data_IF_557999420908
#
_entry.id   IF_557999420908
#
_cell.length_a   1.000
_cell.length_b   1.000
_cell.length_c   1.000
_cell.angle_alpha   90.00
_cell.angle_beta   90.00
_cell.angle_gamma   90.00
#
_symmetry.space_group_name_H-M   'P 1'
#
loop_
_entity.id
_entity.type
_entity.pdbx_description
1 polymer ?
#
# COMPACT_ATOMS: atom_id res chain seq x y z
N UNK A 1 -3.72 -3.52 6.46
CA UNK A 1 -4.69 -4.53 5.87
C UNK A 1 -4.55 -4.74 4.84
N UNK A 2 -5.51 -5.53 3.64
CA UNK A 2 -5.36 -6.20 2.76
C UNK A 2 -6.30 -6.16 1.59
N UNK A 3 -6.46 -6.20 0.59
CA UNK A 3 -7.22 -6.19 -0.66
C UNK A 3 -7.30 -6.96 -1.71
N UNK A 4 -8.46 -7.52 -2.67
CA UNK A 4 -8.04 -8.04 -3.77
C UNK A 4 -9.26 -6.73 -4.61
N UNK A 5 -8.87 -6.39 -5.23
CA UNK A 5 -9.46 -5.82 -6.48
C UNK A 5 -9.95 -6.12 -7.60
N UNK A 6 -11.14 -6.07 -7.64
CA UNK A 6 -11.89 -6.98 -8.84
C UNK A 6 -12.40 -5.50 -9.79
N UNK A 7 -11.72 -5.35 -11.39
CA UNK A 7 -12.46 -4.66 -12.05
C UNK A 7 -13.49 -5.06 -12.66
N UNK A 8 -14.47 -3.83 -13.26
CA UNK A 8 -15.78 -4.92 -14.21
C UNK A 8 -15.46 -5.56 -15.44
N UNK A 9 -16.43 -5.90 -16.05
CA UNK A 9 -15.93 -6.91 -17.07
C UNK A 9 -15.29 -5.92 -17.96
N UNK A 10 -14.00 -6.44 -18.61
CA UNK A 10 -13.88 -5.89 -20.12
C UNK A 10 -12.86 -4.96 -19.60
N UNK A 11 -12.69 -4.26 -18.07
CA UNK A 11 -11.93 -3.27 -17.88
C UNK A 11 -10.62 -3.77 -17.25
N UNK A 12 -9.33 -3.04 -17.41
CA UNK A 12 -7.77 -3.14 -16.39
C UNK A 12 -7.59 -2.04 -16.09
N UNK A 13 -6.07 -1.97 -15.77
CA UNK A 13 -5.52 -0.94 -14.75
C UNK A 13 -5.32 0.66 -16.21
N UNK A 14 -5.58 0.23 -17.57
CA UNK A 14 -5.16 1.16 -18.70
C UNK A 14 -6.97 2.29 -18.30
N UNK A 15 -7.65 1.60 -18.71
CA UNK A 15 -9.04 1.86 -19.51
C UNK A 15 -9.96 2.05 -17.93
N UNK A 16 -10.07 1.32 -17.03
CA UNK A 16 -10.65 1.68 -16.27
C UNK A 16 -10.87 3.46 -15.47
N UNK A 17 -9.92 4.11 -15.80
CA UNK A 17 -9.73 5.63 -15.52
C UNK A 17 -10.24 6.50 -16.45
N UNK A 18 -10.06 5.99 -17.99
CA UNK A 18 -10.62 6.46 -19.78
C UNK A 18 -11.65 5.95 -19.91
N UNK A 19 -12.77 5.18 -19.87
CA UNK A 19 -13.23 4.71 -20.68
C UNK A 19 -14.66 4.47 -19.71
N UNK A 20 -15.91 4.48 -19.89
CA UNK A 20 -17.00 4.03 -19.59
C UNK A 20 -17.51 2.95 -19.58
N UNK A 21 -17.83 1.90 -18.63
CA UNK A 21 -18.14 0.37 -18.60
C UNK A 21 -19.82 0.77 -18.51
N UNK A 22 -20.49 -0.20 -19.13
CA UNK A 22 -21.86 -0.73 -18.70
C UNK A 22 -22.34 -1.19 -17.31
N UNK A 23 -23.62 -1.09 -17.04
CA UNK A 23 -23.75 -1.36 -15.59
C UNK A 23 -24.07 -3.03 -15.31
N UNK A 24 -23.93 -3.51 -16.47
CA UNK A 24 -24.02 -5.60 -16.63
C UNK A 24 -22.50 -5.65 -16.24
N UNK A 25 -21.43 -4.98 -17.33
CA UNK A 25 -20.53 -4.98 -16.45
C UNK A 25 -19.91 -4.35 -15.20
N UNK A 26 -20.25 -3.32 -14.66
CA UNK A 26 -20.24 -3.39 -13.16
C UNK A 26 -21.15 -4.51 -12.39
N UNK A 27 -22.35 -4.84 -12.69
CA UNK A 27 -22.57 -6.03 -11.77
C UNK A 27 -21.77 -7.67 -12.05
N UNK A 28 -21.03 -7.93 -13.16
CA UNK A 28 -20.64 -8.69 -13.39
C UNK A 28 -19.15 -8.68 -12.60
N UNK A 29 -18.58 -7.47 -12.71
CA UNK A 29 -17.32 -7.13 -11.33
C UNK A 29 -17.70 -7.37 -9.83
N UNK A 30 -18.81 -6.78 -9.59
CA UNK A 30 -19.47 -7.17 -7.81
C UNK A 30 -20.02 -8.82 -7.88
N UNK A 31 -20.05 -9.19 -8.65
CA UNK A 31 -20.65 -10.83 -8.96
C UNK A 31 -19.42 -11.53 -8.44
N UNK A 32 -18.31 -11.07 -9.49
CA UNK A 32 -16.98 -11.72 -8.93
C UNK A 32 -16.09 -11.50 -8.14
N UNK A 33 -16.35 -10.50 -7.29
CA UNK A 33 -15.73 -10.05 -5.54
C UNK A 33 -16.78 -10.36 -4.48
N UNK A 34 -17.64 -10.64 -4.68
CA UNK A 34 -18.06 -11.58 -3.63
C UNK A 34 -18.08 -12.87 -3.93
N UNK A 35 -18.08 -13.57 -5.01
CA UNK A 35 -17.30 -14.92 -5.40
C UNK A 35 -16.12 -15.03 -4.52
N UNK A 36 -15.24 -14.06 -4.78
CA UNK A 36 -13.90 -14.37 -3.97
C UNK A 36 -14.51 -14.31 -2.48
N UNK A 37 -15.40 -13.33 -1.74
CA UNK A 37 -15.39 -13.27 -0.42
C UNK A 37 -16.22 -14.27 -0.28
N UNK A 38 -16.81 -15.02 -0.71
CA UNK A 38 -17.40 -16.15 -0.33
C UNK A 38 -16.21 -17.73 -0.28
N UNK A 39 -15.57 -17.51 -1.39
CA UNK A 39 -14.29 -18.19 -1.55
C UNK A 39 -13.62 -18.33 0.01
N UNK A 40 -13.40 -17.13 0.14
CA UNK A 40 -12.72 -17.13 1.48
C UNK A 40 -13.48 -17.12 2.92
N UNK A 41 -14.81 -16.82 2.65
CA UNK A 41 -15.52 -16.88 4.04
C UNK A 41 -15.74 -19.30 4.18
N UNK A 42 -15.88 -19.30 3.15
CA UNK A 42 -16.11 -21.21 3.13
C UNK A 42 -14.19 -22.05 3.29
N UNK A 43 -13.62 -20.85 3.65
CA UNK A 43 -12.07 -21.48 3.70
C UNK A 43 -11.77 -21.43 5.13
N UNK A 44 -10.58 -21.24 6.07
CA UNK A 44 -9.91 -21.35 7.23
C UNK A 44 -9.84 -19.86 7.89
N UNK A 45 -10.39 -18.47 7.02
CA UNK A 45 -10.81 -17.64 7.92
C UNK A 45 -9.44 -16.93 8.15
N UNK A 46 -8.26 -16.99 8.09
CA UNK A 46 -7.18 -16.78 8.10
C UNK A 46 -6.29 -15.23 7.28
N UNK A 47 -5.34 -14.49 7.98
CA UNK A 47 -4.98 -13.72 7.05
C UNK A 47 -4.30 -14.03 6.06
N UNK A 48 -3.48 -15.57 6.19
CA UNK A 48 -3.05 -16.31 5.04
C UNK A 48 -3.77 -16.41 3.81
N UNK A 49 -4.77 -17.14 4.22
CA UNK A 49 -5.60 -17.56 3.61
C UNK A 49 -6.15 -16.55 2.52
N UNK A 50 -6.26 -15.36 3.33
CA UNK A 50 -6.92 -13.99 2.38
C UNK A 50 -5.82 -13.53 1.03
N UNK A 51 -4.79 -13.59 2.16
CA UNK A 51 -3.28 -13.59 1.05
C UNK A 51 -3.31 -13.94 -0.06
N UNK A 52 -3.46 -15.33 0.44
CA UNK A 52 -3.35 -16.35 -1.16
C UNK A 52 -4.42 -15.99 -2.18
N UNK A 53 -5.67 -16.20 -1.71
CA UNK A 53 -6.84 -15.47 -2.82
C UNK A 53 -5.98 -13.93 -3.09
N UNK A 54 -5.78 -13.17 -2.76
CA UNK A 54 -5.08 -12.11 -3.44
C UNK A 54 -4.09 -12.24 -4.26
N UNK A 55 -2.97 -13.13 -4.03
CA UNK A 55 -2.26 -13.42 -5.19
C UNK A 55 -2.84 -13.57 -6.18
N UNK A 56 -3.76 -14.80 -6.25
CA UNK A 56 -4.39 -15.47 -7.36
C UNK A 56 -5.37 -14.92 -8.02
N UNK A 57 -6.43 -13.33 -7.25
CA UNK A 57 -7.62 -13.07 -8.12
C UNK A 57 -7.18 -11.35 -7.85
N UNK A 58 -5.58 -10.96 -7.26
CA UNK A 58 -5.94 -9.47 -7.57
C UNK A 58 -5.64 -8.81 -8.77
N UNK A 59 -6.26 -7.93 -9.04
CA UNK A 59 -6.02 -6.88 -10.40
C UNK A 59 -4.94 -5.86 -9.66
N UNK A 60 -4.82 -5.62 -8.61
CA UNK A 60 -4.15 -4.74 -8.11
C UNK A 60 -2.59 -4.95 -8.49
N UNK A 61 -1.47 -4.29 -9.50
CA UNK A 61 -0.39 -4.65 -9.61
C UNK A 61 0.54 -4.00 -8.73
N UNK A 62 -0.13 -3.46 -7.55
CA UNK A 62 0.46 -2.86 -6.60
C UNK A 62 0.71 -3.91 -5.18
N UNK A 63 -0.06 -4.86 -5.34
CA UNK A 63 -0.47 -5.62 -3.59
C UNK A 63 -0.41 -7.11 -4.69
N UNK A 64 -0.70 -7.60 -5.52
CA UNK A 64 -1.21 -9.00 -6.09
C UNK A 64 0.07 -9.92 -5.96
N UNK A 65 0.93 -9.43 -5.34
CA UNK A 65 2.24 -10.35 -4.99
C UNK A 65 3.06 -10.21 -3.75
N UNK A 66 2.41 -9.86 -3.06
CA UNK A 66 2.37 -9.85 -1.88
C UNK A 66 1.25 -9.96 -0.57
N UNK A 67 0.23 -10.70 -1.16
CA UNK A 67 -1.07 -11.11 -0.98
C UNK A 67 -1.91 -9.70 -0.50
N UNK A 68 -2.03 -8.68 -1.16
CA UNK A 68 -2.93 -7.75 -1.15
C UNK A 68 -2.33 -6.71 -0.70
N UNK A 69 -1.16 -6.82 0.40
CA UNK A 69 -0.89 -6.02 1.41
C UNK A 69 -0.67 -4.90 1.27
N UNK A 70 -1.58 -3.61 1.96
CA UNK A 70 -0.88 -2.23 2.39
C UNK A 70 -0.55 -1.87 3.46
N UNK A 71 0.26 -1.49 4.17
CA UNK A 71 1.31 -0.90 4.95
C UNK A 71 1.21 0.54 4.90
N UNK A 72 1.14 1.02 6.65
CA UNK A 72 1.19 2.61 6.74
C UNK A 72 0.23 3.28 5.92
N UNK A 73 -1.20 2.87 5.57
CA UNK A 73 -2.08 4.12 5.19
C UNK A 73 -2.49 4.88 6.39
N UNK A 74 -2.40 5.97 5.89
CA UNK A 74 -3.61 7.51 6.44
C UNK A 74 -4.44 7.79 5.95
N UNK A 75 -4.92 8.00 6.90
CA UNK A 75 -6.62 8.73 6.29
C UNK A 75 -6.33 10.05 5.69
N UNK A 76 -6.99 9.62 4.18
CA UNK A 76 -6.81 10.47 3.32
C UNK A 76 -6.23 10.09 1.96
N UNK A 77 -5.49 8.70 1.96
CA UNK A 77 -4.45 8.23 0.95
C UNK A 77 -4.97 7.66 0.03
N UNK A 78 -6.02 7.17 0.29
CA UNK A 78 -6.79 6.08 -0.46
C UNK A 78 -8.45 6.60 -1.22
N UNK A 79 -8.97 6.01 -1.79
CA UNK A 79 -10.30 6.96 -2.59
C UNK A 79 -11.38 6.90 -1.33
N UNK A 80 -12.27 7.80 -0.86
CA UNK A 80 -13.37 7.66 -0.01
C UNK A 80 -13.94 6.52 0.22
N UNK A 81 -14.54 5.91 -0.39
CA UNK A 81 -14.68 4.40 0.03
C UNK A 81 -14.04 3.36 0.91
N UNK A 82 -13.12 3.38 0.22
CA UNK A 82 -11.79 2.64 0.71
C UNK A 82 -11.62 3.14 2.42
N UNK A 83 -11.03 4.30 2.42
CA UNK A 83 -10.75 4.85 3.34
C UNK A 83 -11.46 5.04 4.33
N UNK A 84 -13.10 5.38 3.61
CA UNK A 84 -13.78 5.41 4.98
C UNK A 84 -14.16 3.75 5.79
N UNK A 85 -13.86 2.57 5.00
CA UNK A 85 -13.89 1.35 5.04
C UNK A 85 -13.05 1.46 6.20
N UNK A 86 -11.33 1.49 5.83
CA UNK A 86 -10.39 1.40 6.55
C UNK A 86 -10.05 2.19 7.95
N UNK A 87 -10.85 3.36 8.30
CA UNK A 87 -10.85 3.94 9.30
C UNK A 87 -12.13 4.03 10.03
N UNK A 88 -13.35 3.29 10.26
CA UNK A 88 -14.36 2.84 10.63
C UNK A 88 -13.51 2.75 12.25
N UNK A 89 -14.21 2.88 13.19
CA UNK A 89 -13.91 3.15 14.83
C UNK A 89 -14.58 1.74 14.58
N UNK A 90 -15.31 1.01 14.37
CA UNK A 90 -15.68 -0.38 14.98
C UNK A 90 -15.30 -1.41 14.38
N UNK A 91 -14.03 -1.41 12.71
CA UNK A 91 -13.11 -2.07 12.53
C UNK A 91 -12.80 -3.15 13.18
N UNK A 92 -12.83 -4.26 13.33
CA UNK A 92 -12.30 -5.46 14.20
C UNK A 92 -11.12 -6.34 13.21
N UNK A 93 -10.34 -6.62 13.49
CA UNK A 93 -9.40 -7.89 12.91
C UNK A 93 -9.81 -8.44 12.81
N UNK A 94 -9.43 -8.95 11.08
CA UNK A 94 -10.33 -10.15 10.28
C UNK A 94 -11.45 -9.73 10.21
N UNK A 95 -12.35 -8.57 9.86
CA UNK A 95 -13.48 -7.35 9.16
C UNK A 95 -13.37 -7.84 7.72
N UNK A 96 -14.41 -8.60 7.04
CA UNK A 96 -14.34 -8.07 5.54
C UNK A 96 -15.74 -7.46 4.85
N UNK A 97 -15.10 -7.34 3.98
CA UNK A 97 -16.23 -6.77 2.75
C UNK A 97 -16.18 -6.49 1.51
N UNK A 98 -16.58 -6.35 0.92
CA UNK A 98 -16.99 -5.91 -0.85
C UNK A 98 -17.43 -4.44 -0.95
N UNK A 99 -16.05 -3.12 -1.28
CA UNK A 99 -16.59 -1.91 -0.97
C UNK A 99 -16.02 -1.65 -2.79
N UNK A 100 -17.18 -1.00 -3.17
CA UNK A 100 -17.26 -0.52 -4.63
C UNK A 100 -16.48 0.78 -4.52
N UNK A 101 -15.78 1.31 -5.60
CA UNK A 101 -15.06 2.87 -5.43
C UNK A 101 -15.36 3.00 -7.35
N UNK A 102 -14.42 3.95 -7.65
CA UNK A 102 -14.34 4.41 -9.27
C UNK A 102 -13.25 3.68 -9.56
N UNK A 103 -12.55 2.71 -8.97
CA UNK A 103 -11.55 2.17 -9.63
C UNK A 103 -11.83 0.61 -9.85
N UNK A 104 -13.27 -0.05 -9.28
CA UNK A 104 -13.60 -1.44 -9.16
C UNK A 104 -14.22 -1.90 -7.57
N UNK A 105 -14.00 -2.64 -7.82
CA UNK A 105 -14.66 -3.78 -6.78
C UNK A 105 -12.89 -4.30 -5.39
N UNK A 106 -13.18 -3.63 -4.52
CA UNK A 106 -12.35 -4.16 -3.27
C UNK A 106 -12.88 -5.49 -2.25
N UNK A 107 -12.22 -6.37 -2.50
CA UNK A 107 -12.80 -7.28 -1.61
C UNK A 107 -11.60 -6.97 0.05
N UNK A 108 -12.02 -6.80 0.85
CA UNK A 108 -11.00 -5.93 2.08
C UNK A 108 -11.00 -7.02 3.17
N UNK A 109 -9.72 -6.86 3.74
CA UNK A 109 -9.26 -7.45 4.92
C UNK A 109 -8.87 -6.70 6.15
N UNK A 110 -9.06 -6.18 6.99
CA UNK A 110 -8.53 -5.80 7.93
C UNK A 110 -7.79 -6.70 8.68
N UNK A 111 -6.30 -6.05 8.59
CA UNK A 111 -5.36 -6.49 9.51
C UNK A 111 -4.58 -5.83 10.42
N UNK A 112 -5.58 -4.95 10.68
CA UNK A 112 -5.24 -4.22 12.11
C UNK A 112 -4.86 -2.61 11.81
N UNK A 113 -5.11 -1.81 13.07
CA UNK A 113 -4.88 -0.67 12.90
C UNK A 113 -3.43 0.18 14.11
N UNK A 114 -2.51 0.89 13.35
CA UNK A 114 -1.67 1.11 14.96
C UNK A 114 -1.51 2.58 14.93
N UNK A 115 -1.22 3.03 16.24
CA UNK A 115 -1.07 4.36 16.51
C UNK A 115 0.01 4.87 15.58
N UNK A 116 -0.05 5.88 14.95
CA UNK A 116 1.38 6.17 14.21
C UNK A 116 1.92 7.14 14.45
N UNK A 117 1.66 8.12 15.96
CA UNK A 117 3.11 9.19 16.62
C UNK A 117 4.02 8.59 17.33
N UNK A 118 3.83 6.71 18.05
CA UNK A 118 4.79 6.27 18.79
C UNK A 118 6.21 6.18 17.40
N UNK A 119 5.35 5.76 15.88
CA UNK A 119 6.67 5.72 15.23
C UNK A 119 7.48 6.87 14.60
N UNK A 120 6.87 8.04 14.49
CA UNK A 120 7.41 9.11 13.88
C UNK A 120 8.55 10.01 14.84
N UNK A 121 7.47 9.80 16.84
CA UNK A 121 8.68 9.60 17.82
C UNK A 121 9.80 9.21 18.12
N UNK A 122 10.05 8.05 17.75
CA UNK A 122 10.82 6.92 17.70
C UNK A 122 11.96 7.06 16.26
N UNK A 123 11.05 7.48 15.33
CA UNK A 123 12.06 7.73 14.40
C UNK A 123 12.51 9.78 14.47
N UNK A 124 12.12 10.33 15.14
CA UNK A 124 12.92 11.84 15.15
C UNK A 124 13.76 11.51 16.29
N UNK A 125 13.68 10.54 17.42
CA UNK A 125 14.80 10.59 18.48
C UNK A 125 16.03 9.55 17.70
N UNK A 126 15.65 8.95 17.23
CA UNK A 126 16.60 8.01 16.37
C UNK A 126 17.42 9.79 15.40
N UNK A 127 16.89 9.99 14.37
CA UNK A 127 17.40 10.89 13.66
C UNK A 127 18.23 12.34 14.62
N UNK A 128 17.90 12.55 15.67
CA UNK A 128 18.14 13.26 16.85
C UNK A 128 19.72 12.55 17.27
N UNK A 129 19.51 10.80 17.66
CA UNK A 129 20.71 10.22 18.41
C UNK A 129 21.79 10.53 17.00
N UNK A 130 21.26 10.28 16.25
CA UNK A 130 22.44 9.70 14.99
C UNK A 130 23.10 11.25 14.51
N UNK A 131 22.41 12.78 14.24
CA UNK A 131 23.16 13.45 14.63
C UNK A 131 23.56 14.03 15.91
N UNK A 132 23.38 13.79 16.36
CA UNK A 132 24.10 14.01 18.17
C UNK A 132 25.38 13.11 17.65
N UNK A 133 25.64 12.12 17.92
CA UNK A 133 26.51 10.99 17.42
C UNK A 133 27.72 11.33 16.55
N UNK A 134 27.05 11.88 15.04
CA UNK A 134 27.98 12.91 13.91
C UNK A 134 28.70 13.68 14.90
N UNK A 135 27.88 14.74 15.43
CA UNK A 135 28.54 16.39 15.47
C UNK A 135 29.78 16.02 16.82
N UNK A 136 29.42 15.07 17.65
CA UNK A 136 30.44 14.78 18.73
C UNK A 136 31.47 14.18 18.13
N UNK A 137 31.03 13.26 16.98
CA UNK A 137 32.48 12.48 15.98
C UNK A 137 33.47 13.64 15.70
N UNK A 138 32.80 14.71 14.88
CA UNK A 138 33.08 15.81 13.93
C UNK A 138 33.99 16.67 14.93
N UNK A 139 33.74 16.90 16.12
CA UNK A 139 33.85 17.46 17.17
C UNK A 139 35.52 16.93 17.46
N UNK A 140 35.11 15.95 18.24
CA UNK A 140 36.57 14.99 18.64
C UNK A 140 37.26 14.31 17.77
N UNK A 141 36.74 14.70 16.45
CA UNK A 141 38.18 14.10 15.55
C UNK A 141 38.20 15.03 14.13
N UNK A 142 39.53 16.00 14.20
CA UNK A 142 39.88 17.15 13.00
C UNK A 142 39.22 16.11 11.58
N UNK A 143 38.61 16.42 11.01
CA UNK A 143 38.91 15.82 9.15
C UNK A 143 39.36 16.77 8.61
N UNK A 144 40.63 16.67 8.00
CA UNK A 144 41.18 17.29 6.77
C UNK A 144 40.62 16.66 5.76
N UNK A 145 40.08 16.96 5.09
CA UNK A 145 40.14 17.16 3.29
C UNK A 145 40.70 17.44 2.75
N UNK A 146 41.63 16.81 1.97
CA UNK A 146 42.70 16.77 0.81
C UNK A 146 41.70 17.29 -0.33
N UNK A 147 41.46 18.26 -0.93
CA UNK A 147 40.56 18.34 -2.18
C UNK A 147 41.89 18.49 -3.33
N UNK A 148 42.68 18.23 -2.80
CA UNK A 148 43.87 17.51 -3.93
C UNK A 148 43.99 16.78 -4.92
N UNK A 149 43.27 15.49 -3.85
CA UNK A 149 43.09 14.11 -4.32
C UNK A 149 41.79 14.07 -5.38
N UNK A 150 41.18 15.03 -5.28
CA UNK A 150 39.92 14.93 -6.04
C UNK A 150 39.86 14.98 -7.67
N UNK A 151 39.72 14.14 -8.22
CA UNK A 151 39.96 13.91 -9.80
C UNK A 151 38.46 14.44 -10.24
N UNK A 152 38.03 15.65 -10.46
CA UNK A 152 36.84 15.63 -11.15
C UNK A 152 36.68 15.35 -12.84
N UNK A 153 36.27 14.54 -13.14
CA UNK A 153 36.24 13.89 -14.38
C UNK A 153 35.51 14.64 -14.70
N UNK A 154 35.74 15.82 -15.79
CA UNK A 154 35.05 16.72 -16.87
C UNK A 154 34.36 15.50 -17.71
N UNK A 155 32.93 15.63 -17.81
CA UNK A 155 31.79 14.98 -18.44
C UNK A 155 32.65 15.85 -19.30
N UNK A 156 32.69 15.37 -21.27
CA UNK A 156 32.60 15.80 -22.43
C UNK A 156 31.39 16.02 -22.53
N UNK A 157 30.65 16.96 -22.65
CA UNK A 157 29.50 17.04 -22.98
C UNK A 157 28.68 17.49 -24.68
N UNK A 158 30.65 17.49 -25.94
CA UNK A 158 30.49 17.61 -27.12
C UNK A 158 30.00 16.02 -27.77
N UNK A 159 28.86 15.65 -28.22
CA UNK A 159 28.73 15.12 -28.88
C UNK A 159 26.87 15.08 -29.07
#
# INVERSE_FOLDING_TARGET
MRHILVFPEGADNSTIRTETFSEEAWAAGEAKANEILELYLAGELTEESFAALANEHSADPGSNTNGGLYTEVMQGDMVPEFDAWCFDEARQVGDTAVVRTSLGFHVMYFSGSNVLWPTYVRQDMQTEYQQNCVTAAVEKYEMTVDYSAIVLGFLDLAA
#
